data_IF_355504192974
#
_entry.id   IF_355504192974
#
_cell.length_a   1.000
_cell.length_b   1.000
_cell.length_c   1.000
_cell.angle_alpha   90.00
_cell.angle_beta   90.00
_cell.angle_gamma   90.00
#
_symmetry.space_group_name_H-M   'P 1'
#
loop_
_entity.id
_entity.type
_entity.pdbx_description
1 polymer ?
#
# COMPACT_ATOMS: atom_id res chain seq x y z
N UNK A 1 9.17 -0.67 18.82
CA UNK A 1 9.70 0.33 17.86
C UNK A 1 9.48 -0.30 16.97
N UNK A 2 9.08 -0.76 15.52
CA UNK A 2 9.32 -0.61 14.29
C UNK A 2 10.56 0.21 13.78
N UNK A 3 11.78 -0.52 13.16
CA UNK A 3 13.08 -0.16 12.99
C UNK A 3 13.14 0.60 11.41
N UNK A 4 11.99 1.63 11.52
CA UNK A 4 11.55 2.49 10.62
C UNK A 4 12.92 2.90 9.94
N UNK A 5 13.26 2.89 8.79
CA UNK A 5 14.30 3.46 7.71
C UNK A 5 14.05 4.73 7.12
N UNK A 6 14.66 6.02 7.29
CA UNK A 6 14.32 6.83 6.43
C UNK A 6 15.12 6.70 5.34
N UNK A 7 14.75 7.31 4.00
CA UNK A 7 15.07 7.19 2.60
C UNK A 7 14.76 8.19 1.57
N UNK A 8 15.02 9.12 1.95
CA UNK A 8 14.76 10.40 1.28
C UNK A 8 16.12 11.25 1.20
N UNK A 9 15.87 11.18 -0.89
CA UNK A 9 16.76 11.80 -1.51
C UNK A 9 17.59 13.20 -0.56
N UNK A 10 18.65 13.42 -0.82
CA UNK A 10 19.30 15.06 -0.27
C UNK A 10 19.34 15.82 -1.61
N UNK A 11 19.29 17.23 -1.28
CA UNK A 11 19.64 18.06 -2.05
C UNK A 11 21.23 18.24 -1.90
N UNK A 12 21.80 18.60 -2.98
CA UNK A 12 23.33 19.00 -3.43
C UNK A 12 23.81 19.87 -2.20
N UNK A 13 22.77 21.28 -1.37
CA UNK A 13 23.98 21.39 -0.72
C UNK A 13 22.98 21.69 0.92
N UNK A 14 23.34 20.39 1.54
CA UNK A 14 22.95 20.42 2.67
C UNK A 14 24.42 20.43 3.39
N UNK A 15 24.30 21.63 4.45
CA UNK A 15 25.20 21.95 5.23
C UNK A 15 25.14 21.89 6.43
N UNK A 16 24.46 21.01 7.17
CA UNK A 16 23.83 20.85 8.33
C UNK A 16 23.12 19.80 9.02
N UNK A 17 23.48 19.17 9.85
CA UNK A 17 21.98 18.03 10.48
C UNK A 17 22.43 16.92 10.69
N UNK A 18 22.54 15.85 11.64
CA UNK A 18 23.17 14.74 12.10
C UNK A 18 22.37 13.38 10.95
N UNK A 19 21.41 13.48 11.10
CA UNK A 19 20.31 12.71 10.13
C UNK A 19 20.20 12.79 8.80
N UNK A 20 20.31 14.08 7.94
CA UNK A 20 20.73 14.51 6.58
C UNK A 20 21.98 13.94 5.71
N UNK A 21 23.30 14.16 7.06
CA UNK A 21 24.65 13.48 6.58
C UNK A 21 24.32 12.01 6.65
N UNK A 22 23.41 11.25 7.80
CA UNK A 22 23.53 9.99 7.83
C UNK A 22 22.88 9.16 6.55
N UNK A 23 21.73 10.38 6.34
CA UNK A 23 20.73 9.84 4.56
C UNK A 23 21.93 10.06 3.64
N UNK A 24 22.91 10.72 3.57
CA UNK A 24 24.18 10.72 2.46
C UNK A 24 24.52 10.01 2.17
N UNK A 25 25.31 8.78 3.42
CA UNK A 25 26.09 8.24 3.38
C UNK A 25 25.34 6.64 3.01
N UNK A 26 23.97 6.72 3.60
CA UNK A 26 22.71 5.45 3.39
C UNK A 26 21.83 5.51 2.70
N UNK A 27 21.81 6.24 1.66
CA UNK A 27 20.61 6.59 0.33
C UNK A 27 21.07 5.25 -0.24
N UNK A 28 19.62 4.79 -0.62
CA UNK A 28 19.69 3.41 -1.64
C UNK A 28 18.91 3.80 -2.86
N UNK A 29 19.53 4.55 -3.81
CA UNK A 29 18.67 4.88 -4.59
C UNK A 29 17.23 3.97 -5.34
N UNK A 30 17.89 2.95 -5.64
CA UNK A 30 16.77 1.29 -6.15
C UNK A 30 15.30 1.49 -4.99
N UNK A 31 15.87 1.74 -3.89
CA UNK A 31 14.72 1.29 -2.67
C UNK A 31 13.99 2.46 -2.59
N UNK A 32 14.29 3.88 -2.71
CA UNK A 32 13.65 5.29 -2.97
C UNK A 32 12.68 5.08 -4.23
N UNK A 33 13.25 4.18 -5.40
CA UNK A 33 12.11 4.47 -6.60
C UNK A 33 11.18 3.37 -6.26
N UNK A 34 11.04 2.68 -6.07
CA UNK A 34 9.94 2.08 -5.23
C UNK A 34 8.94 2.53 -4.50
N UNK A 35 8.93 3.72 -4.08
CA UNK A 35 8.21 4.69 -2.81
C UNK A 35 6.62 5.25 -3.70
N UNK A 36 7.20 5.02 -5.04
CA UNK A 36 6.00 5.49 -6.36
C UNK A 36 4.89 4.52 -6.38
N UNK A 37 5.59 3.28 -5.67
CA UNK A 37 4.24 1.39 -6.03
C UNK A 37 3.59 2.06 -4.49
N UNK A 38 4.15 2.33 -3.36
CA UNK A 38 3.55 2.76 -2.07
C UNK A 38 2.56 3.77 -2.31
N UNK A 39 3.13 4.88 -2.71
CA UNK A 39 2.12 5.84 -2.99
C UNK A 39 1.13 5.95 -3.85
N UNK A 40 1.05 4.82 -4.95
CA UNK A 40 -0.08 4.65 -5.86
C UNK A 40 -1.22 3.54 -5.18
N UNK A 41 0.03 2.82 -4.26
CA UNK A 41 -1.51 1.68 -3.40
C UNK A 41 -2.05 2.29 -2.32
N UNK A 42 -1.31 3.40 -2.03
CA UNK A 42 -1.73 4.32 -0.62
C UNK A 42 -3.27 5.29 -1.53
N UNK A 43 -3.21 5.84 -2.69
CA UNK A 43 -3.64 6.69 -3.92
C UNK A 43 -5.11 5.68 -4.13
N UNK A 44 -4.83 4.40 -4.36
CA UNK A 44 -5.71 3.91 -5.01
C UNK A 44 -6.67 3.38 -3.45
N UNK A 45 -6.33 3.26 -2.63
CA UNK A 45 -7.18 3.05 -1.10
C UNK A 45 -7.65 4.10 -0.58
N UNK A 46 -7.04 4.94 -0.81
CA UNK A 46 -8.09 6.69 -0.41
C UNK A 46 -9.42 6.84 -1.20
N UNK A 47 -9.04 6.21 -2.65
CA UNK A 47 -9.86 6.46 -3.49
C UNK A 47 -11.27 5.82 -3.43
N UNK A 48 -10.86 4.39 -3.13
CA UNK A 48 -12.29 3.12 -2.72
C UNK A 48 -12.81 2.86 -1.65
N UNK A 49 -11.84 3.52 -0.89
CA UNK A 49 -12.73 3.14 0.95
C UNK A 49 -12.67 4.68 1.32
N UNK A 50 -12.13 6.28 0.64
CA UNK A 50 -12.18 7.02 1.40
C UNK A 50 -11.07 7.98 1.83
N UNK A 51 -10.97 8.82 1.94
CA UNK A 51 -9.73 9.59 2.35
C UNK A 51 -9.76 10.36 3.54
N UNK A 52 -10.99 10.10 4.42
CA UNK A 52 -10.79 10.79 5.81
C UNK A 52 -11.01 9.36 6.71
N UNK A 53 -10.61 9.72 7.88
CA UNK A 53 -10.59 9.13 8.93
C UNK A 53 -11.53 9.55 9.74
N UNK A 54 -12.80 9.08 10.76
CA UNK A 54 -14.01 9.57 11.30
C UNK A 54 -13.81 9.51 12.37
N UNK A 55 -13.13 8.55 12.91
CA UNK A 55 -12.67 8.03 14.24
C UNK A 55 -11.83 9.32 14.93
N UNK A 56 -12.19 9.95 16.27
CA UNK A 56 -11.80 11.12 16.82
C UNK A 56 -10.99 10.49 17.83
N UNK A 57 -10.80 9.63 18.41
CA UNK A 57 -9.98 9.24 19.16
C UNK A 57 -8.31 8.31 18.32
N UNK A 58 -7.39 8.66 18.63
CA UNK A 58 -5.95 8.23 18.27
C UNK A 58 -6.07 6.47 18.35
N UNK A 59 -6.19 5.83 19.47
CA UNK A 59 -6.17 4.37 19.23
C UNK A 59 -7.21 3.69 18.10
N UNK A 60 -8.58 4.07 17.82
CA UNK A 60 -9.67 4.01 16.98
C UNK A 60 -9.11 4.45 15.70
N UNK A 61 -8.35 5.60 15.17
CA UNK A 61 -8.12 6.05 13.68
C UNK A 61 -6.79 4.95 13.29
N UNK A 62 -6.09 4.70 14.59
CA UNK A 62 -5.04 3.06 13.76
C UNK A 62 -5.93 2.45 13.56
N UNK A 63 -6.96 2.08 14.23
CA UNK A 63 -7.69 0.24 14.39
C UNK A 63 -8.22 1.11 12.74
N UNK A 64 -9.20 1.97 12.53
CA UNK A 64 -10.30 1.95 11.55
C UNK A 64 -8.64 1.99 9.74
N UNK A 65 -7.55 2.60 9.90
CA UNK A 65 -6.68 2.62 9.19
C UNK A 65 -6.03 0.87 9.29
N UNK A 66 -6.11 0.57 10.00
CA UNK A 66 -5.74 -1.27 10.26
C UNK A 66 -6.77 -1.56 9.38
N UNK A 67 -8.34 -1.81 9.76
CA UNK A 67 -9.30 -2.38 9.00
C UNK A 67 -9.22 -1.90 7.27
N UNK A 68 -9.44 -0.86 7.22
CA UNK A 68 -9.10 -0.14 5.51
C UNK A 68 -7.86 -1.28 5.11
N UNK A 69 -6.77 -1.14 5.73
CA UNK A 69 -5.69 -1.80 5.14
C UNK A 69 -5.98 -3.39 5.01
N UNK A 70 -6.60 -4.15 5.74
CA UNK A 70 -7.03 -4.94 5.65
C UNK A 70 -7.86 -6.07 4.60
N UNK A 71 -8.89 -4.79 4.30
CA UNK A 71 -10.58 -5.36 3.94
C UNK A 71 -9.68 -4.62 2.28
N UNK A 72 -8.20 -4.00 2.26
CA UNK A 72 -8.55 -3.34 0.57
C UNK A 72 -7.30 -4.47 0.27
N UNK A 73 -6.26 -5.32 1.47
CA UNK A 73 -6.02 -6.67 1.14
C UNK A 73 -7.18 -8.05 0.49
N UNK A 74 -7.66 -8.16 1.38
CA UNK A 74 -8.80 -9.53 1.09
C UNK A 74 -9.49 -8.80 -0.34
N UNK A 75 -10.16 -7.62 -0.87
CA UNK A 75 -10.56 -7.26 -1.90
C UNK A 75 -9.63 -7.34 -2.92
N UNK A 76 -8.39 -6.80 -2.60
CA UNK A 76 -6.98 -7.28 -3.72
C UNK A 76 -6.49 -8.81 -3.86
N UNK A 77 -6.95 -9.52 -2.92
CA UNK A 77 -6.89 -11.48 -3.27
C UNK A 77 -7.56 -12.03 -3.85
N UNK A 78 -9.36 -11.21 -3.81
CA UNK A 78 -10.37 -12.16 -4.31
C UNK A 78 -10.18 -11.54 -6.15
N UNK A 79 -9.46 -10.00 -6.08
CA UNK A 79 -9.59 -9.64 -7.45
C UNK A 79 -8.46 -10.46 -8.26
N UNK A 80 -6.99 -10.79 -7.82
CA UNK A 80 -5.82 -11.40 -8.14
C UNK A 80 -6.67 -13.19 -8.59
N UNK A 81 -7.02 -13.29 -8.03
CA UNK A 81 -7.14 -14.81 -8.11
C UNK A 81 -8.67 -14.70 -9.44
N UNK A 82 -9.47 -13.89 -9.38
CA UNK A 82 -10.85 -13.97 -10.32
C UNK A 82 -9.29 -12.88 -11.65
N UNK A 83 -9.26 -12.28 -11.32
CA UNK A 83 -8.18 -12.40 -12.51
C UNK A 83 -7.79 -13.75 -13.22
N UNK A 84 -6.57 -14.14 -12.73
CA UNK A 84 -6.34 -15.22 -12.80
C UNK A 84 -6.66 -16.23 -13.38
N UNK A 85 -7.71 -16.07 -12.26
CA UNK A 85 -8.89 -17.67 -13.54
C UNK A 85 -9.17 -17.29 -14.26
N UNK A 86 -9.76 -16.09 -14.92
CA UNK A 86 -10.40 -15.89 -15.85
C UNK A 86 -9.27 -15.53 -17.25
N UNK A 87 -7.73 -15.63 -16.94
CA UNK A 87 -6.60 -15.70 -17.85
C UNK A 87 -6.51 -17.05 -17.54
N UNK A 88 -6.68 -18.13 -17.56
CA UNK A 88 -6.21 -19.42 -17.83
C UNK A 88 -7.76 -20.14 -18.23
N UNK A 89 -8.98 -19.98 -17.61
CA UNK A 89 -10.30 -20.86 -18.39
C UNK A 89 -10.82 -20.24 -19.30
N UNK A 90 -10.51 -21.37 -20.53
CA UNK A 90 -11.40 -21.14 -21.57
C UNK A 90 -13.19 -21.21 -21.55
N UNK A 91 -13.18 -21.68 -20.26
CA UNK A 91 -14.92 -21.40 -19.96
C UNK A 91 -15.13 -21.00 -18.46
N UNK A 92 -15.52 -19.38 -18.96
CA UNK A 92 -15.56 -18.33 -17.64
C UNK A 92 -16.80 -18.36 -16.97
N UNK A 93 -18.08 -19.19 -17.93
CA UNK A 93 -19.29 -19.36 -17.74
C UNK A 93 -19.80 -20.14 -15.97
N UNK A 94 -19.15 -21.21 -15.97
CA UNK A 94 -19.62 -22.05 -14.78
C UNK A 94 -19.12 -22.16 -13.06
N UNK A 95 -17.35 -21.34 -13.35
CA UNK A 95 -17.40 -20.53 -12.09
C UNK A 95 -17.71 -19.30 -11.72
N UNK A 96 -18.60 -18.68 -12.23
CA UNK A 96 -19.39 -17.58 -11.84
C UNK A 96 -20.38 -18.17 -11.61
N UNK A 97 -21.31 -18.85 -11.53
CA UNK A 97 -22.77 -19.22 -10.97
C UNK A 97 -21.85 -20.23 -9.41
N UNK A 98 -20.60 -20.80 -9.75
CA UNK A 98 -20.22 -21.56 -8.41
C UNK A 98 -20.10 -20.37 -7.68
N UNK A 99 -19.44 -19.57 -7.78
CA UNK A 99 -19.13 -18.48 -6.37
C UNK A 99 -20.08 -17.54 -6.11
N UNK A 100 -21.04 -17.49 -6.94
CA UNK A 100 -22.60 -16.66 -6.17
C UNK A 100 -23.38 -17.42 -5.39
N UNK A 101 -23.15 -18.69 -6.00
CA UNK A 101 -24.89 -19.94 -5.82
C UNK A 101 -24.54 -20.42 -4.13
N UNK A 102 -22.88 -19.64 -3.38
CA UNK A 102 -23.36 -19.92 -2.01
C UNK A 102 -23.50 -18.83 -1.21
#
# INVERSE_FOLDING_TARGET
MLNAISMIPIKSNVRRGKYRHKMQKRFDERIYHQRSKAETVFSVMKRKFGGTIYSRNQRMQVLEVSWINFVYNLHRSVQVKICTLWMISTEPRQLYIFIFSQ
#
